data_IF_034077053368
#
_entry.id   IF_034077053368
#
_cell.length_a   1.000
_cell.length_b   1.000
_cell.length_c   1.000
_cell.angle_alpha   90.00
_cell.angle_beta   90.00
_cell.angle_gamma   90.00
#
_symmetry.space_group_name_H-M   'P 1'
#
loop_
_entity.id
_entity.type
_entity.pdbx_description
1 polymer ?
#
# COMPACT_ATOMS: atom_id res chain seq x y z
N UNK A 1 -1.57 -15.58 -14.23
CA UNK A 1 -0.65 -14.59 -13.44
C UNK A 1 -0.96 -13.32 -13.08
N UNK A 2 -0.92 -13.32 -11.87
CA UNK A 2 -1.42 -11.85 -11.24
C UNK A 2 -0.88 -10.54 -11.51
N UNK A 3 -1.32 -9.61 -11.51
CA UNK A 3 -0.83 -8.46 -12.08
C UNK A 3 -0.46 -7.58 -11.46
N UNK A 4 0.57 -7.28 -11.17
CA UNK A 4 1.35 -6.16 -10.20
C UNK A 4 1.09 -5.25 -10.28
N UNK A 5 0.04 -4.65 -11.13
CA UNK A 5 0.26 -3.44 -11.47
C UNK A 5 -1.15 -2.98 -11.15
N UNK A 6 -0.87 -1.53 -10.90
CA UNK A 6 -2.35 -0.64 -11.00
C UNK A 6 -1.79 1.16 -11.53
N UNK A 7 -3.04 1.59 -11.71
CA UNK A 7 -2.03 3.14 -11.95
C UNK A 7 -2.36 3.40 -10.53
N UNK A 8 -0.96 4.67 -10.02
CA UNK A 8 -0.96 5.65 -8.62
C UNK A 8 -2.46 6.19 -8.48
N UNK A 9 -2.77 6.05 -7.64
CA UNK A 9 -3.90 6.46 -6.83
C UNK A 9 -3.94 6.46 -5.19
N UNK A 10 -4.65 7.46 -4.63
CA UNK A 10 -4.78 7.18 -3.33
C UNK A 10 -6.28 6.63 -2.97
N UNK A 11 -5.70 5.62 -1.52
CA UNK A 11 -6.71 5.08 -1.24
C UNK A 11 -6.94 5.24 -0.04
N UNK A 12 -8.36 5.36 0.78
CA UNK A 12 -8.39 5.64 2.18
C UNK A 12 -8.21 4.66 3.25
N UNK A 13 -7.88 4.80 4.38
CA UNK A 13 -7.44 4.55 5.19
C UNK A 13 -8.19 4.66 6.41
N UNK A 14 -8.89 3.23 7.28
CA UNK A 14 -10.09 2.49 8.01
C UNK A 14 -9.77 4.16 9.50
N UNK A 15 -8.48 3.67 9.57
CA UNK A 15 -8.37 3.89 11.09
C UNK A 15 -8.03 5.29 11.40
N UNK A 16 -6.95 5.81 10.32
CA UNK A 16 -6.04 7.51 10.91
C UNK A 16 -6.44 8.54 9.52
N UNK A 17 -7.12 8.09 8.31
CA UNK A 17 -6.99 8.15 6.83
C UNK A 17 -7.29 9.92 7.30
N UNK A 18 -7.87 10.32 8.30
CA UNK A 18 -8.31 11.68 7.91
C UNK A 18 -7.14 12.60 7.73
N UNK A 19 -6.05 12.59 8.14
CA UNK A 19 -4.58 13.53 8.23
C UNK A 19 -3.95 13.72 6.76
N UNK A 20 -4.21 12.87 6.36
CA UNK A 20 -3.54 12.67 4.88
C UNK A 20 -4.28 12.73 3.24
N UNK A 21 -5.75 12.41 3.46
CA UNK A 21 -6.79 12.07 2.40
C UNK A 21 -6.02 10.49 2.14
N UNK A 22 -5.68 9.13 2.69
CA UNK A 22 -5.48 8.38 2.60
C UNK A 22 -3.46 8.31 1.56
N UNK A 23 -3.93 7.10 1.59
CA UNK A 23 -1.85 6.46 0.70
C UNK A 23 -2.14 6.28 -0.72
N UNK A 24 -0.96 6.43 -1.15
CA UNK A 24 -0.87 5.99 -2.38
C UNK A 24 -0.30 4.61 -2.76
N UNK A 25 -1.28 4.21 -3.57
CA UNK A 25 -1.40 2.89 -3.59
C UNK A 25 -0.58 2.37 -5.46
N UNK A 26 0.56 1.96 -4.94
CA UNK A 26 1.11 2.07 -6.44
C UNK A 26 1.29 0.30 -7.23
N UNK A 27 0.69 -0.64 -6.21
CA UNK A 27 0.12 -2.25 -6.67
C UNK A 27 -0.46 -2.69 -5.97
N UNK A 28 -1.14 -3.55 -6.82
CA UNK A 28 -2.32 -4.42 -6.13
C UNK A 28 -1.51 -6.44 -6.40
N UNK A 29 -1.69 -7.10 -5.09
CA UNK A 29 -1.25 -8.23 -5.70
C UNK A 29 -2.30 -9.17 -4.42
N UNK A 30 -2.62 -10.04 -5.51
CA UNK A 30 -3.73 -10.79 -4.52
C UNK A 30 -4.38 -9.99 -3.79
N UNK A 31 -4.70 -10.30 -2.34
CA UNK A 31 -5.11 -9.47 -1.41
C UNK A 31 -4.46 -8.29 -0.49
N UNK A 32 -3.31 -8.25 -1.37
CA UNK A 32 -2.20 -7.07 -0.95
C UNK A 32 -1.87 -6.22 -1.49
N UNK A 33 -2.22 -4.67 -0.88
CA UNK A 33 -1.69 -3.61 -1.64
C UNK A 33 -0.23 -3.41 -1.19
N UNK A 34 0.70 -2.72 -2.24
CA UNK A 34 2.01 -1.87 -2.07
C UNK A 34 1.84 -0.45 -1.97
N UNK A 35 1.99 0.21 -0.80
CA UNK A 35 1.66 1.62 -0.89
C UNK A 35 2.51 2.60 -0.80
N UNK A 36 2.99 3.93 -1.07
CA UNK A 36 3.88 5.10 -0.43
C UNK A 36 3.30 5.66 0.44
N UNK A 37 3.73 5.95 1.92
CA UNK A 37 3.31 6.56 3.32
C UNK A 37 4.18 8.16 2.81
N UNK A 38 3.44 8.66 2.16
CA UNK A 38 3.98 10.63 2.22
C UNK A 38 4.03 10.93 3.64
N UNK A 39 3.75 10.53 4.84
CA UNK A 39 3.88 11.29 5.89
C UNK A 39 5.39 10.87 6.51
N UNK A 40 5.73 9.17 6.48
CA UNK A 40 6.82 8.92 6.96
C UNK A 40 7.80 8.38 5.77
N UNK A 41 7.44 8.79 4.52
CA UNK A 41 8.36 8.80 3.36
C UNK A 41 9.35 7.15 3.12
N UNK A 42 7.92 6.42 2.85
CA UNK A 42 8.29 5.15 2.54
C UNK A 42 6.96 4.22 2.06
N UNK A 43 7.72 2.94 1.85
CA UNK A 43 6.55 1.84 0.71
C UNK A 43 6.48 0.73 2.29
N UNK A 44 5.43 0.50 2.35
CA UNK A 44 4.75 -0.46 3.18
C UNK A 44 3.80 -1.26 2.38
N UNK A 45 3.61 -2.31 2.87
CA UNK A 45 2.30 -3.97 2.34
C UNK A 45 1.29 -3.69 3.55
N UNK A 46 0.08 -3.83 3.22
CA UNK A 46 -0.85 -4.17 3.79
C UNK A 46 -1.78 -5.37 2.76
N UNK A 47 -2.92 -5.65 4.08
CA UNK A 47 -3.89 -5.99 3.31
C UNK A 47 -5.52 -5.36 2.48
N UNK A 48 -5.99 -5.57 1.93
CA UNK A 48 -7.47 -5.14 1.68
C UNK A 48 -8.30 -6.05 1.77
N UNK A 49 -9.61 -5.43 2.31
CA UNK A 49 -11.09 -6.62 1.80
C UNK A 49 -11.60 -6.08 0.73
N UNK A 50 -11.75 -4.47 0.60
CA UNK A 50 -12.27 -3.51 -0.16
C UNK A 50 -11.46 -2.79 -1.02
N UNK A 51 -11.54 -2.64 -2.19
CA UNK A 51 -10.47 -2.05 -3.47
C UNK A 51 -11.12 -0.82 -3.04
N UNK A 52 -9.85 0.08 -2.96
CA UNK A 52 -10.12 1.16 -2.60
C UNK A 52 -9.61 2.09 -1.61
N UNK A 53 -9.57 1.36 -0.58
CA UNK A 53 -9.70 0.72 1.35
C UNK A 53 -8.31 -0.01 1.60
N UNK A 54 -7.33 1.09 2.35
CA UNK A 54 -5.93 -0.33 3.18
C UNK A 54 -7.06 -0.23 4.42
N UNK A 55 -6.60 -1.87 4.63
CA UNK A 55 -7.16 -2.24 5.95
C UNK A 55 -6.21 -1.72 7.27
N UNK A 56 -4.85 -1.40 7.19
CA UNK A 56 -4.14 -1.30 8.47
C UNK A 56 -2.95 -0.58 7.74
N UNK A 57 -2.40 0.27 8.58
CA UNK A 57 -1.21 1.45 8.72
C UNK A 57 0.30 1.09 8.91
N UNK A 58 1.28 0.70 8.16
CA UNK A 58 1.89 0.18 8.65
C UNK A 58 3.49 1.24 8.62
N UNK A 59 4.77 1.41 9.34
CA UNK A 59 5.81 1.69 9.14
C UNK A 59 6.96 1.33 8.85
N UNK A 60 6.87 0.68 8.24
CA UNK A 60 8.71 -0.20 7.66
C UNK A 60 9.50 1.18 6.95
N UNK A 61 8.55 1.72 5.79
CA UNK A 61 9.40 2.70 5.28
C UNK A 61 10.61 1.95 4.52
N UNK A 62 9.89 0.86 4.01
CA UNK A 62 10.76 0.40 2.54
C UNK A 62 11.09 0.75 1.56
N UNK A 63 12.81 0.81 0.88
CA UNK A 63 12.35 1.64 0.22
C UNK A 63 12.16 0.80 -1.27
N UNK A 64 11.56 1.28 -2.43
CA UNK A 64 10.28 0.63 -2.96
C UNK A 64 11.29 -0.80 -3.62
N UNK A 65 12.49 -0.99 -4.15
CA UNK A 65 13.10 -2.29 -4.46
C UNK A 65 12.72 -3.56 -2.94
N UNK A 66 13.31 -3.15 -2.63
CA UNK A 66 12.88 -4.43 -1.11
C UNK A 66 11.39 -4.38 -0.46
N UNK A 67 10.39 -3.22 -1.04
CA UNK A 67 8.99 -3.72 -0.46
C UNK A 67 8.63 -4.96 -1.95
N UNK A 68 9.16 -4.21 -3.06
CA UNK A 68 8.64 -4.91 -4.32
C UNK A 68 9.08 -6.78 -3.85
N UNK A 69 10.59 -6.85 -3.49
CA UNK A 69 11.09 -8.03 -3.10
C UNK A 69 9.83 -9.03 -2.16
N UNK A 70 9.76 -8.34 -1.09
CA UNK A 70 8.88 -8.21 0.15
C UNK A 70 7.13 -8.76 -0.48
N UNK A 71 6.53 -8.03 -0.94
CA UNK A 71 5.33 -8.60 -1.73
C UNK A 71 5.33 -9.30 -2.69
N UNK A 72 6.67 -9.76 -3.40
CA UNK A 72 6.53 -11.35 -4.40
C UNK A 72 6.92 -12.26 -3.69
N UNK A 73 6.92 -12.47 -1.83
CA UNK A 73 7.17 -13.56 -1.20
C UNK A 73 6.00 -13.83 -0.17
N UNK A 74 5.33 -12.83 -0.67
CA UNK A 74 3.84 -12.78 0.12
C UNK A 74 2.91 -13.64 -0.46
#
# INVERSE_FOLDING_TARGET
MDKVKTTPCKWAEREMGNEGSGFWVIAEYKDLVLYYNDIEDGFNISHFEKHGEIDEYHVEQDELYFAILKLLKL
#
